data_IF_229840641960
#
_entry.id   IF_229840641960
#
_cell.length_a   1.000
_cell.length_b   1.000
_cell.length_c   1.000
_cell.angle_alpha   90.00
_cell.angle_beta   90.00
_cell.angle_gamma   90.00
#
_symmetry.space_group_name_H-M   'P 1'
#
loop_
_entity.id
_entity.type
_entity.pdbx_description
1 polymer ?
#
# COMPACT_ATOMS: atom_id res chain seq x y z
N UNK A 1 -4.58 8.73 13.74
CA UNK A 1 -4.45 7.21 13.41
C UNK A 1 -2.82 6.93 13.49
N UNK A 2 -2.24 6.08 14.02
CA UNK A 2 -0.46 5.85 14.11
C UNK A 2 -0.16 4.86 12.86
N UNK A 3 0.46 5.36 12.17
CA UNK A 3 1.19 4.22 11.60
C UNK A 3 2.48 3.97 12.21
N UNK A 4 2.33 2.51 13.01
CA UNK A 4 3.42 1.96 13.53
C UNK A 4 4.02 1.42 12.37
N UNK A 5 5.53 1.95 11.80
CA UNK A 5 6.75 1.39 11.25
C UNK A 5 7.41 0.35 12.62
N UNK A 6 7.42 -0.53 12.99
CA UNK A 6 7.82 -1.22 13.87
C UNK A 6 9.14 -1.81 13.15
N UNK A 7 10.13 -1.60 13.66
CA UNK A 7 11.93 -2.27 12.89
C UNK A 7 11.55 -3.21 12.17
N UNK A 8 12.81 -3.48 11.30
CA UNK A 8 13.14 -4.61 10.79
C UNK A 8 14.67 -3.95 9.94
N UNK A 9 16.00 -4.51 9.51
CA UNK A 9 16.74 -4.60 9.34
C UNK A 9 16.90 -5.30 8.00
N UNK A 10 15.70 -4.82 6.98
CA UNK A 10 15.59 -5.64 5.58
C UNK A 10 14.56 -4.46 5.19
N UNK A 11 14.80 -4.18 3.83
CA UNK A 11 13.76 -2.82 3.03
C UNK A 11 12.45 -3.05 3.12
N UNK A 12 11.93 -3.08 4.06
CA UNK A 12 10.78 -3.54 3.51
C UNK A 12 9.69 -2.34 3.13
N UNK A 13 9.96 -2.67 1.60
CA UNK A 13 8.94 -1.59 0.72
C UNK A 13 7.86 -1.54 0.58
N UNK A 14 6.88 -0.54 0.95
CA UNK A 14 5.84 -0.58 0.41
C UNK A 14 5.26 0.57 -0.69
N UNK A 15 4.58 0.66 -1.74
CA UNK A 15 4.10 1.18 -2.52
C UNK A 15 2.70 2.06 -2.69
N UNK A 16 2.59 3.14 -2.72
CA UNK A 16 1.01 3.64 -2.59
C UNK A 16 0.76 4.60 -4.17
N UNK A 17 0.12 4.31 -4.11
CA UNK A 17 -0.35 5.01 -5.59
C UNK A 17 -1.70 5.70 -5.50
N UNK A 18 -1.33 6.98 -5.22
CA UNK A 18 -2.42 8.17 -4.77
C UNK A 18 -2.56 8.82 -6.13
N UNK A 19 -4.29 8.86 -6.56
CA UNK A 19 -4.18 9.61 -8.10
C UNK A 19 -5.40 10.41 -7.20
N UNK A 20 -5.35 12.02 -8.14
CA UNK A 20 -6.24 13.00 -7.40
C UNK A 20 -6.47 13.73 -8.95
N UNK A 21 -7.44 14.72 -8.98
CA UNK A 21 -7.62 15.87 -10.07
C UNK A 21 -7.68 17.12 -8.79
N UNK A 22 -7.58 18.15 -9.91
CA UNK A 22 -7.07 19.64 -9.16
C UNK A 22 -8.85 19.89 -8.93
N UNK A 23 -9.75 18.94 -8.37
CA UNK A 23 -10.89 19.68 -7.83
C UNK A 23 -10.95 19.01 -6.66
N UNK A 24 -10.00 18.24 -6.29
CA UNK A 24 -9.28 17.84 -4.87
C UNK A 24 -9.98 17.02 -4.57
N UNK A 25 -10.66 15.99 -6.04
CA UNK A 25 -10.89 14.42 -4.92
C UNK A 25 -9.76 13.90 -5.35
N UNK A 26 -9.77 12.61 -4.47
CA UNK A 26 -8.48 11.41 -4.35
C UNK A 26 -9.34 10.08 -4.63
N UNK A 27 -8.81 9.61 -5.54
CA UNK A 27 -8.96 8.20 -6.00
C UNK A 27 -8.82 7.73 -4.35
N UNK A 28 -9.63 6.57 -4.25
CA UNK A 28 -9.04 5.82 -3.03
C UNK A 28 -7.95 4.91 -3.45
N UNK A 29 -6.89 5.44 -2.72
CA UNK A 29 -5.11 4.74 -3.10
C UNK A 29 -5.08 3.43 -3.17
N UNK A 30 -3.88 2.73 -4.27
CA UNK A 30 -3.75 1.26 -4.10
C UNK A 30 -2.36 1.35 -3.78
N UNK A 31 -2.50 0.29 -3.26
CA UNK A 31 -0.94 -0.26 -2.30
C UNK A 31 -0.34 -1.31 -2.04
N UNK A 32 0.40 -1.59 -2.35
CA UNK A 32 2.01 -2.62 -3.14
C UNK A 32 2.49 -3.00 -1.73
N UNK A 33 2.26 -4.31 -1.39
CA UNK A 33 3.49 -4.72 -0.30
C UNK A 33 4.43 -5.46 -1.19
N UNK A 34 5.73 -5.13 -0.87
CA UNK A 34 6.87 -6.08 -0.76
C UNK A 34 6.60 -7.21 -0.31
N UNK A 35 6.07 -8.81 -0.78
CA UNK A 35 6.03 -10.06 -0.15
C UNK A 35 5.38 -10.64 -1.14
N UNK A 36 5.66 -12.14 -1.30
CA UNK A 36 4.86 -13.33 -1.79
C UNK A 36 3.44 -13.49 -1.53
N UNK A 37 3.21 -13.38 -1.13
CA UNK A 37 1.57 -13.48 -0.60
C UNK A 37 1.26 -12.07 0.14
N UNK A 38 -0.59 -11.75 0.10
CA UNK A 38 -1.05 -10.89 0.45
C UNK A 38 -1.72 -11.22 1.82
N UNK A 39 -1.03 -10.59 2.91
CA UNK A 39 -1.63 -10.93 4.23
C UNK A 39 -3.16 -9.99 4.33
N UNK A 40 -4.02 -10.48 4.69
CA UNK A 40 -5.31 -9.94 5.04
C UNK A 40 -5.54 -9.06 5.98
N UNK A 41 -4.59 -9.26 7.13
CA UNK A 41 -4.27 -8.19 8.20
C UNK A 41 -3.95 -6.89 7.62
N UNK A 42 -2.73 -6.97 6.61
CA UNK A 42 -2.56 -5.85 6.31
C UNK A 42 -3.36 -4.52 5.54
N UNK A 43 -4.55 -5.43 5.20
CA UNK A 43 -6.01 -4.89 4.31
C UNK A 43 -6.87 -4.05 5.77
N UNK A 44 -7.15 -5.15 6.70
CA UNK A 44 -8.03 -4.49 7.89
C UNK A 44 -7.71 -3.26 8.80
N UNK A 45 -8.74 -2.36 8.42
CA UNK A 45 -8.65 -1.27 8.62
C UNK A 45 -8.15 -0.04 7.40
N UNK A 46 -7.72 -0.20 6.36
CA UNK A 46 -6.93 0.21 5.18
C UNK A 46 -8.03 1.34 4.83
N UNK A 47 -8.10 2.17 3.87
CA UNK A 47 -8.80 2.96 3.28
C UNK A 47 -9.83 2.70 2.57
N UNK A 48 -11.44 3.40 2.93
CA UNK A 48 -12.15 2.69 1.97
C UNK A 48 -12.16 3.11 0.88
N UNK A 49 -12.51 1.57 0.31
CA UNK A 49 -12.25 1.27 -1.55
C UNK A 49 -10.74 1.51 -1.85
N UNK A 50 -9.66 1.39 -0.67
CA UNK A 50 -8.50 0.64 -1.23
C UNK A 50 -8.52 -0.16 -1.92
N UNK A 51 -7.33 -0.76 -2.50
CA UNK A 51 -7.31 -1.69 -3.62
C UNK A 51 -5.61 -2.13 -3.09
N UNK A 52 -5.20 -3.25 -2.68
CA UNK A 52 -4.13 -4.11 -2.24
C UNK A 52 -3.28 -5.20 -3.30
N UNK A 53 -2.20 -4.95 -3.61
CA UNK A 53 -1.50 -6.16 -3.90
C UNK A 53 -0.09 -5.87 -3.35
N UNK A 54 0.16 -7.43 -4.06
CA UNK A 54 1.55 -7.76 -3.49
C UNK A 54 2.63 -8.00 -4.61
N UNK A 55 3.80 -7.64 -4.74
CA UNK A 55 4.60 -7.68 -5.23
C UNK A 55 6.41 -8.11 -4.56
N UNK A 56 6.93 -9.62 -5.45
CA UNK A 56 8.24 -9.76 -4.76
C UNK A 56 9.50 -8.38 -4.92
N UNK A 57 9.17 -7.58 -5.45
CA UNK A 57 10.14 -6.25 -5.41
C UNK A 57 9.74 -5.45 -4.99
N UNK A 58 8.23 -5.08 -4.50
CA UNK A 58 7.47 -4.23 -3.85
C UNK A 58 7.37 -2.94 -5.10
N UNK A 59 7.85 -2.95 -6.01
CA UNK A 59 7.39 -2.08 -7.13
C UNK A 59 6.68 -2.66 -8.31
N UNK A 60 5.57 -1.37 -9.06
CA UNK A 60 5.02 -0.85 -10.20
C UNK A 60 5.71 -1.77 -11.52
N UNK A 61 6.16 -3.17 -11.88
CA UNK A 61 6.54 -3.21 -13.07
C UNK A 61 5.38 -3.22 -13.85
N UNK A 62 5.77 -2.89 -15.23
CA UNK A 62 4.74 -2.86 -16.41
C UNK A 62 4.87 -4.03 -17.25
#
# INVERSE_FOLDING_TARGET
QAYEQSGGSGKNFTTSLICGNAAGEILPPFIIYSAKALNLQWTFGGPSGSSFAVSDSGWITT
#
